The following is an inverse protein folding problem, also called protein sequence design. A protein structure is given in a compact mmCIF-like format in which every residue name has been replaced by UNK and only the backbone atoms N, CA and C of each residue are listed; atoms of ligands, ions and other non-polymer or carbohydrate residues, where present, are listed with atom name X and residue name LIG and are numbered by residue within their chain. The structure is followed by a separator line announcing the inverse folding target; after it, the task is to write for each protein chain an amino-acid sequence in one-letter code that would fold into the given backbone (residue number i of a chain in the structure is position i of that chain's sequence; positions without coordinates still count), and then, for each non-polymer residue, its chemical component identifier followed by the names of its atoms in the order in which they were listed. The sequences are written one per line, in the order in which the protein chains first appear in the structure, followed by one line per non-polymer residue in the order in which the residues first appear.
data_IF_824917085504
#
_entry.id   IF_824917085504
#
_cell.length_a   1.000
_cell.length_b   1.000
_cell.length_c   1.000
_cell.angle_alpha   90.00
_cell.angle_beta   90.00
_cell.angle_gamma   90.00
#
_symmetry.space_group_name_H-M   'P 1'
#
loop_
_entity.id
_entity.type
_entity.pdbx_description
1 polymer ?
#
# COMPACT_ATOMS: atom_id res chain seq x y z
N UNK A 1 -8.36 -7.99 31.03
CA UNK A 1 -8.82 -7.61 29.59
C UNK A 1 -8.14 -7.53 28.52
N UNK A 2 -7.70 -8.90 27.81
CA UNK A 2 -6.91 -8.74 26.50
C UNK A 2 -7.89 -8.12 25.31
N UNK A 3 -7.01 -7.05 25.35
CA UNK A 3 -7.34 -5.86 24.06
C UNK A 3 -6.99 -6.97 22.41
N UNK A 4 -8.17 -7.05 22.22
CA UNK A 4 -8.37 -7.70 20.53
C UNK A 4 -7.44 -6.52 19.96
N UNK A 5 -5.75 -6.43 19.38
CA UNK A 5 -5.53 -5.54 18.49
C UNK A 5 -6.19 -5.92 17.13
N UNK A 6 -7.19 -4.37 17.01
CA UNK A 6 -7.88 -4.44 15.92
C UNK A 6 -7.06 -4.31 14.80
N UNK A 7 -7.18 -5.60 13.26
CA UNK A 7 -6.19 -4.96 12.79
C UNK A 7 -6.70 -4.42 11.35
N UNK A 8 -6.70 -3.56 10.54
CA UNK A 8 -6.86 -3.41 9.06
C UNK A 8 -6.57 -4.10 8.61
N UNK A 9 -8.12 -4.69 7.55
CA UNK A 9 -8.10 -5.79 6.73
C UNK A 9 -8.32 -4.96 5.32
N UNK A 10 -6.87 -5.39 4.31
CA UNK A 10 -6.96 -4.89 2.69
C UNK A 10 -6.69 -5.58 1.90
N UNK A 11 -6.77 -6.07 0.64
CA UNK A 11 -6.78 -6.91 -0.06
C UNK A 11 -5.92 -6.63 -1.10
N UNK A 12 -4.80 -7.15 -1.93
CA UNK A 12 -3.96 -6.82 -2.66
C UNK A 12 -3.66 -7.63 -3.98
N UNK A 13 -3.58 -7.45 -4.84
CA UNK A 13 -3.36 -8.29 -6.23
C UNK A 13 -2.44 -9.16 -5.74
N UNK A 14 -2.21 -10.03 -6.59
CA UNK A 14 -0.87 -11.09 -6.49
C UNK A 14 0.57 -10.59 -6.31
N UNK A 15 0.72 -9.80 -7.15
CA UNK A 15 2.01 -9.41 -7.53
C UNK A 15 2.32 -8.67 -6.48
N UNK A 16 2.33 -7.65 -6.14
CA UNK A 16 2.38 -6.53 -4.71
C UNK A 16 2.45 -7.48 -3.13
N UNK A 17 1.20 -8.32 -3.28
CA UNK A 17 1.37 -9.31 -2.51
C UNK A 17 2.36 -9.83 -2.25
N UNK A 18 3.37 -10.44 -3.19
CA UNK A 18 4.55 -11.51 -3.20
C UNK A 18 5.55 -10.43 -3.00
N UNK A 19 5.84 -9.13 -3.52
CA UNK A 19 6.61 -8.25 -3.00
C UNK A 19 6.91 -8.05 -1.82
N UNK A 20 5.61 -8.09 -0.76
CA UNK A 20 5.97 -7.26 0.51
C UNK A 20 6.34 -8.71 0.69
N UNK A 21 5.83 -9.59 0.73
CA UNK A 21 6.18 -11.03 1.50
C UNK A 21 7.78 -11.12 1.21
N UNK A 22 8.03 -10.86 0.02
CA UNK A 22 9.61 -10.96 -0.76
C UNK A 22 10.78 -9.68 0.22
N UNK A 23 9.56 -8.59 0.72
CA UNK A 23 10.63 -7.43 1.63
C UNK A 23 11.00 -6.51 0.45
N UNK A 24 10.26 -6.26 -0.53
CA UNK A 24 11.15 -5.33 -1.63
C UNK A 24 10.18 -4.40 -1.83
N UNK A 25 9.08 -4.80 -1.55
CA UNK A 25 7.92 -3.81 -1.32
C UNK A 25 7.75 -3.29 0.10
N UNK A 26 8.12 -1.82 0.58
CA UNK A 26 8.31 -1.45 1.89
C UNK A 26 7.14 -0.36 1.77
N UNK A 27 6.70 0.34 0.67
CA UNK A 27 5.86 1.89 1.01
C UNK A 27 4.29 1.06 0.25
N UNK A 28 3.33 0.92 1.12
CA UNK A 28 2.21 0.51 0.78
C UNK A 28 0.96 1.94 0.18
N UNK A 29 0.84 1.83 -0.97
CA UNK A 29 0.05 3.39 -1.38
C UNK A 29 -1.12 3.04 -1.18
N UNK A 30 -2.10 3.99 -1.02
CA UNK A 30 -3.60 4.44 -1.13
C UNK A 30 -4.04 5.49 -1.11
N UNK A 31 -5.42 5.60 -0.89
CA UNK A 31 -6.05 6.79 -0.91
C UNK A 31 -6.46 6.76 0.42
N UNK A 32 -6.25 7.89 1.27
CA UNK A 32 -6.77 8.75 2.05
C UNK A 32 -8.40 8.85 2.62
N UNK A 33 -8.83 7.72 1.94
CA UNK A 33 -10.32 7.49 2.52
C UNK A 33 -10.58 7.41 3.77
N UNK A 34 -11.75 7.77 4.16
CA UNK A 34 -12.28 7.73 5.47
C UNK A 34 -11.89 6.52 6.06
N UNK A 35 -11.90 5.10 5.79
CA UNK A 35 -11.43 4.50 6.10
C UNK A 35 -9.54 4.07 6.26
N UNK A 36 -8.43 4.57 5.54
CA UNK A 36 -7.66 4.34 5.82
C UNK A 36 -6.88 6.09 6.02
N UNK A 37 -7.65 7.05 6.18
CA UNK A 37 -7.37 8.10 7.19
C UNK A 37 -7.35 7.91 8.85
N UNK A 38 -8.07 6.62 9.18
CA UNK A 38 -7.72 6.33 10.39
C UNK A 38 -6.20 5.85 10.96
N UNK A 39 -5.97 5.24 10.04
CA UNK A 39 -4.73 4.13 10.62
C UNK A 39 -3.63 5.24 11.47
N UNK A 40 -3.08 4.20 12.25
CA UNK A 40 -1.66 4.72 13.25
C UNK A 40 -1.03 4.59 13.25
N UNK A 41 0.61 4.81 13.39
CA UNK A 41 1.80 4.36 13.90
C UNK A 41 1.56 3.18 14.59
N UNK A 42 2.18 2.00 14.46
CA UNK A 42 1.87 0.69 15.73
C UNK A 42 0.77 -0.08 15.42
N UNK A 43 -0.28 0.07 14.43
CA UNK A 43 -1.48 -0.64 13.89
C UNK A 43 -1.12 -1.62 13.58
N UNK A 44 -1.74 -2.80 13.12
CA UNK A 44 -1.48 -4.27 12.22
C UNK A 44 -2.20 -3.68 11.15
N UNK A 45 -1.73 -4.16 9.77
CA UNK A 45 -2.51 -3.98 8.60
C UNK A 45 -2.63 -5.67 8.29
N UNK A 46 -3.37 -6.84 8.00
CA UNK A 46 -4.18 -7.85 7.31
C UNK A 46 -3.90 -7.57 5.61
N UNK A 47 -2.82 -7.80 4.90
CA UNK A 47 -3.00 -8.09 3.48
C UNK A 47 -3.17 -9.24 3.01
N UNK A 48 -4.69 -9.67 2.47
CA UNK A 48 -5.35 -10.80 1.73
C UNK A 48 -4.72 -10.69 0.20
N UNK A 49 -3.94 -11.87 -0.22
CA UNK A 49 -4.19 -11.98 -1.71
C UNK A 49 -4.99 -12.35 -2.30
N UNK A 50 -5.90 -11.30 -3.35
CA UNK A 50 -7.31 -11.84 -4.01
C UNK A 50 -7.13 -12.97 -4.82
N UNK A 51 -5.42 -13.55 -5.16
CA UNK A 51 -5.68 -14.56 -6.08
C UNK A 51 -5.93 -15.89 -5.40
N UNK A 52 -4.92 -16.24 -3.88
CA UNK A 52 -4.29 -17.30 -3.05
C UNK A 52 -4.91 -17.17 -1.52
N UNK A 53 -5.94 -16.28 -1.29
CA UNK A 53 -5.91 -16.43 -0.25
C UNK A 53 -4.90 -16.50 1.17
N UNK A 54 -3.94 -15.91 0.86
CA UNK A 54 -2.80 -16.35 1.74
C UNK A 54 -3.10 -14.46 2.38
N UNK A 55 -2.34 -14.42 3.51
CA UNK A 55 -2.19 -13.40 4.65
C UNK A 55 -1.34 -13.34 5.11
N UNK A 56 -0.82 -12.25 4.76
CA UNK A 56 0.79 -11.31 5.81
C UNK A 56 -0.09 -9.93 6.49
N UNK A 57 0.51 -10.44 8.02
CA UNK A 57 0.10 -9.21 8.71
C UNK A 57 1.31 -8.58 9.09
N UNK A 58 0.90 -7.03 8.49
CA UNK A 58 2.42 -5.91 8.83
C UNK A 58 2.25 -4.64 10.02
N UNK A 59 3.13 -4.08 10.45
CA UNK A 59 2.83 -2.84 11.32
C UNK A 59 3.51 -1.35 10.80
N UNK A 60 2.45 -0.81 10.82
CA UNK A 60 2.64 0.50 10.20
C UNK A 60 3.57 1.47 10.65
N UNK A 61 4.93 1.54 10.36
CA UNK A 61 5.74 2.32 10.88
C UNK A 61 5.80 3.72 10.87
N UNK A 62 5.41 4.18 9.71
CA UNK A 62 5.10 5.65 9.63
C UNK A 62 3.92 5.89 8.49
N UNK A 63 3.30 6.92 8.76
CA UNK A 63 2.36 7.37 7.64
C UNK A 63 2.82 8.77 7.51
N UNK A 64 2.40 8.75 6.22
CA UNK A 64 2.85 9.93 5.29
C UNK A 64 1.44 10.43 4.51
N UNK A 65 1.57 11.47 4.23
CA UNK A 65 0.23 12.05 3.11
C UNK A 65 0.54 13.07 2.33
N UNK A 66 0.20 12.86 1.15
CA UNK A 66 1.04 13.68 -0.11
C UNK A 66 -0.88 14.38 -1.03
N UNK A 67 -0.36 15.45 -1.54
CA UNK A 67 -1.69 15.96 -1.93
C UNK A 67 -2.04 15.30 -3.47
N UNK A 68 -1.14 14.80 -4.18
CA UNK A 68 -0.93 14.02 -5.52
C UNK A 68 -0.42 12.78 -5.46
N UNK A 69 -0.64 12.01 -6.79
CA UNK A 69 0.52 10.79 -6.50
C UNK A 69 1.68 11.09 -6.84
N UNK A 70 1.65 11.93 -8.21
CA UNK A 70 3.25 12.91 -8.61
C UNK A 70 4.08 13.03 -7.34
N UNK A 71 3.45 14.09 -6.39
CA UNK A 71 4.07 14.33 -5.13
C UNK A 71 5.07 13.38 -4.25
N UNK A 72 4.22 11.95 -4.64
CA UNK A 72 4.57 10.88 -3.77
C UNK A 72 5.95 10.16 -4.82
N UNK A 73 5.49 9.98 -6.08
CA UNK A 73 6.64 9.55 -6.73
C UNK A 73 7.80 10.39 -7.23
N UNK A 74 7.87 11.87 -7.12
CA UNK A 74 9.09 12.52 -6.84
C UNK A 74 9.93 12.16 -5.51
N UNK A 75 9.13 11.76 -4.39
CA UNK A 75 9.86 11.27 -3.44
C UNK A 75 10.65 9.83 -2.88
N UNK A 76 9.70 8.50 -4.05
CA UNK A 76 10.09 7.85 -3.64
C UNK A 76 9.90 7.03 -4.47
N UNK A 77 11.08 5.94 -4.73
CA UNK A 77 11.26 4.91 -6.39
C UNK A 77 10.85 4.09 -6.35
N UNK A 78 10.48 3.79 -7.76
CA UNK A 78 9.57 2.44 -8.10
C UNK A 78 10.04 1.38 -7.25
N UNK A 79 10.92 0.64 -6.96
CA UNK A 79 11.35 -0.85 -6.23
C UNK A 79 10.65 -0.73 -5.06
N UNK A 80 10.75 -0.07 -4.12
CA UNK A 80 10.09 0.74 -3.01
C UNK A 80 8.73 0.42 -2.86
N UNK A 81 8.04 1.00 -3.63
CA UNK A 81 6.69 0.94 -3.63
C UNK A 81 5.73 -0.23 -4.77
N UNK A 82 6.88 -0.71 -4.68
CA UNK A 82 6.48 -2.37 -5.72
C UNK A 82 6.04 -1.76 -7.50
N UNK A 83 6.98 -0.90 -8.23
CA UNK A 83 7.16 -0.93 -9.52
C UNK A 83 8.55 -1.24 -10.13
N UNK A 84 8.58 -1.32 -11.33
CA UNK A 84 10.15 -1.23 -11.75
C UNK A 84 10.38 0.12 -11.55
N UNK A 85 11.98 -0.16 -11.56
CA UNK A 85 12.82 1.29 -11.72
C UNK A 85 12.75 2.21 -13.11
N UNK A 86 12.56 1.42 -13.89
CA UNK A 86 12.23 2.39 -15.16
C UNK A 86 11.07 2.93 -15.86
N UNK A 87 10.22 2.98 -14.47
CA UNK A 87 8.88 3.16 -14.78
C UNK A 87 9.04 5.03 -14.68
N UNK A 88 8.17 5.84 -15.23
CA UNK A 88 8.30 6.99 -15.30
C UNK A 88 7.10 7.18 -14.42
N UNK A 89 7.20 8.83 -14.03
CA UNK A 89 6.57 9.20 -12.72
C UNK A 89 4.95 9.39 -13.10
N UNK A 90 5.00 9.68 -14.45
CA UNK A 90 3.83 10.02 -15.52
C UNK A 90 3.17 8.74 -15.53
N UNK A 91 3.79 7.39 -15.82
CA UNK A 91 3.19 5.58 -16.00
C UNK A 91 2.70 5.90 -14.68
N UNK A 92 3.54 5.70 -13.52
CA UNK A 92 2.68 5.71 -12.04
C UNK A 92 1.66 6.41 -11.63
N UNK A 93 1.88 7.75 -11.97
CA UNK A 93 0.50 8.61 -11.48
C UNK A 93 -0.81 7.93 -12.42
N UNK A 94 -0.45 7.69 -13.72
CA UNK A 94 -1.31 7.48 -14.73
C UNK A 94 -2.25 6.03 -14.63
N UNK A 95 -1.38 5.33 -14.25
CA UNK A 95 -1.62 3.48 -13.54
C UNK A 95 -2.52 3.46 -12.14
N UNK A 96 -1.83 4.65 -10.69
CA UNK A 96 -2.31 5.09 -9.97
C UNK A 96 -4.09 5.36 -9.80
N UNK A 97 -4.13 6.64 -10.71
CA UNK A 97 -5.12 6.95 -10.94
C UNK A 97 -6.42 5.97 -11.78
N UNK A 98 -5.80 5.27 -12.11
CA UNK A 98 -7.04 4.10 -13.27
C UNK A 98 -7.42 3.21 -12.10
N UNK A 99 -6.77 2.76 -11.07
CA UNK A 99 -6.74 1.79 -10.17
C UNK A 99 -8.03 2.50 -9.22
N UNK A 100 -7.92 3.98 -8.80
CA UNK A 100 -9.00 4.58 -7.95
C UNK A 100 -10.04 5.56 -8.68
N UNK A 101 -10.09 5.62 -9.94
CA UNK A 101 -11.17 6.17 -10.63
C UNK A 101 -12.08 4.71 -10.50
N UNK A 102 -11.76 3.79 -11.24
CA UNK A 102 -12.55 1.94 -11.03
C UNK A 102 -13.77 2.26 -9.98
N UNK A 103 -14.72 3.17 -10.02
CA UNK A 103 -15.44 3.09 -8.71
C UNK A 103 -16.77 2.72 -9.40
#
# INVERSE_FOLDING_TARGET
MKMETTKMQMHLNHQPFEQIKAGTKKIEIRLNDDKRSQLKMGEKVEFTDLKTNEKIITEVLSLERFQTFKELFKKYSGPIIGSPETESIEELDRENSEIYSRK
#
